data_IF_211003402484
#
_entry.id   IF_211003402484
#
_cell.length_a   1.000
_cell.length_b   1.000
_cell.length_c   1.000
_cell.angle_alpha   90.00
_cell.angle_beta   90.00
_cell.angle_gamma   90.00
#
_symmetry.space_group_name_H-M   'P 1'
#
loop_
_entity.id
_entity.type
_entity.pdbx_description
1 polymer ?
#
# COMPACT_ATOMS: atom_id res chain seq x y z
N UNK A 1 1.53 -21.79 -0.21
CA UNK A 1 1.50 -20.22 -0.74
C UNK A 1 1.91 -19.18 1.43
N UNK A 2 2.01 -18.78 0.77
CA UNK A 2 2.37 -17.64 2.23
C UNK A 2 1.07 -16.97 3.43
N UNK A 3 1.49 -17.24 4.37
CA UNK A 3 -0.03 -16.33 5.12
C UNK A 3 0.36 -15.09 5.46
N UNK A 4 -0.21 -14.23 4.24
CA UNK A 4 -0.12 -12.86 4.15
C UNK A 4 -0.64 -12.32 5.70
N UNK A 5 -1.50 -12.50 6.09
CA UNK A 5 -1.59 -12.07 7.12
C UNK A 5 -1.10 -12.05 8.93
N UNK A 6 -0.64 -13.15 8.54
CA UNK A 6 0.60 -13.51 9.81
C UNK A 6 1.91 -12.91 8.79
N UNK A 7 2.55 -12.21 7.90
CA UNK A 7 3.84 -11.85 7.48
C UNK A 7 3.18 -10.40 7.95
N UNK A 8 1.87 -9.87 7.75
CA UNK A 8 1.92 -8.06 8.29
C UNK A 8 1.60 -8.03 9.26
N UNK A 9 1.01 -9.25 10.62
CA UNK A 9 1.24 -9.35 11.51
C UNK A 9 2.32 -9.30 11.99
N UNK A 10 3.31 -9.61 11.81
CA UNK A 10 4.56 -9.86 12.06
C UNK A 10 5.51 -7.97 11.54
N UNK A 11 5.11 -7.51 10.67
CA UNK A 11 5.56 -6.56 10.68
C UNK A 11 5.01 -5.24 11.27
N UNK A 12 3.36 -5.33 11.81
CA UNK A 12 2.71 -4.31 12.71
C UNK A 12 3.32 -4.28 13.76
N UNK A 13 3.63 -5.53 14.57
CA UNK A 13 4.50 -5.70 15.68
C UNK A 13 5.60 -5.18 15.57
N UNK A 14 6.61 -5.81 14.58
CA UNK A 14 7.74 -4.63 14.78
C UNK A 14 8.10 -3.00 14.59
N UNK A 15 6.87 -2.55 13.73
CA UNK A 15 6.49 -1.40 13.49
C UNK A 15 6.20 -0.44 15.04
N UNK A 16 4.94 -0.99 15.47
CA UNK A 16 4.86 -0.37 16.26
C UNK A 16 5.93 -0.57 17.67
N UNK A 17 6.68 -1.14 17.85
CA UNK A 17 8.13 -1.18 18.87
C UNK A 17 8.95 0.05 18.30
N UNK A 18 9.63 -0.18 16.99
CA UNK A 18 9.91 1.23 16.63
C UNK A 18 9.34 2.19 16.78
N UNK A 19 8.09 2.74 16.66
CA UNK A 19 7.61 4.28 16.53
C UNK A 19 7.55 4.30 17.68
N UNK A 20 6.95 3.54 19.16
CA UNK A 20 6.77 3.57 20.54
C UNK A 20 8.67 3.82 21.36
N UNK A 21 9.36 3.69 20.86
CA UNK A 21 10.72 3.38 20.79
C UNK A 21 11.06 5.07 21.05
N UNK A 22 10.27 5.61 19.52
CA UNK A 22 11.36 6.71 19.06
C UNK A 22 10.21 7.65 19.20
N UNK A 23 8.82 7.65 19.46
CA UNK A 23 8.07 8.98 20.38
C UNK A 23 8.38 8.75 21.94
N UNK A 24 8.32 7.68 22.40
CA UNK A 24 9.03 8.08 23.84
C UNK A 24 10.45 9.19 23.61
N UNK A 25 11.60 8.60 23.00
CA UNK A 25 12.54 9.04 23.18
C UNK A 25 12.50 10.41 22.91
N UNK A 26 12.00 10.63 21.87
CA UNK A 26 11.87 12.38 21.25
C UNK A 26 11.21 13.39 21.93
N UNK A 27 9.37 12.61 22.51
CA UNK A 27 8.38 13.42 22.74
C UNK A 27 7.69 14.01 21.38
N UNK A 28 7.66 13.13 20.70
CA UNK A 28 7.21 13.07 19.30
C UNK A 28 6.21 12.70 19.24
N UNK A 29 4.91 13.42 18.80
CA UNK A 29 3.41 12.92 18.13
C UNK A 29 3.52 12.08 16.70
N UNK A 30 2.52 11.44 16.82
CA UNK A 30 2.55 9.99 15.51
C UNK A 30 1.38 10.60 14.84
N UNK A 31 1.83 10.34 13.48
CA UNK A 31 1.19 10.47 12.36
C UNK A 31 0.53 9.19 11.85
N UNK A 32 -0.77 8.74 11.21
CA UNK A 32 -0.70 8.14 10.24
C UNK A 32 -1.97 8.85 9.27
N UNK A 33 -0.79 8.50 7.96
CA UNK A 33 -1.58 8.74 6.59
C UNK A 33 -1.81 7.61 6.04
N UNK A 34 -3.38 7.83 5.30
CA UNK A 34 -3.59 6.74 4.26
C UNK A 34 -3.90 7.20 3.26
N UNK A 35 -3.10 6.41 2.18
CA UNK A 35 -3.22 6.88 0.68
C UNK A 35 -3.20 6.09 -0.16
N UNK A 36 -4.14 5.88 -1.48
CA UNK A 36 -3.70 4.99 -2.48
C UNK A 36 -2.71 5.13 -3.54
N UNK A 37 -2.29 4.33 -3.87
CA UNK A 37 -0.96 4.28 -4.97
C UNK A 37 -0.62 3.40 -5.81
N UNK A 38 -0.57 4.12 -6.95
CA UNK A 38 -0.36 3.09 -8.07
C UNK A 38 1.18 2.53 -8.32
N UNK A 39 1.59 1.01 -8.25
CA UNK A 39 2.47 0.64 -8.46
C UNK A 39 2.34 0.15 -9.92
N UNK A 40 2.98 1.28 -10.43
CA UNK A 40 2.68 0.79 -12.37
C UNK A 40 3.98 -0.04 -12.84
N UNK A 41 3.30 -1.07 -13.93
CA UNK A 41 3.78 -1.92 -14.14
C UNK A 41 4.29 -1.77 -15.83
N UNK A 42 5.08 -2.89 -16.70
CA UNK A 42 4.89 -2.97 -17.90
C UNK A 42 4.05 -3.45 -18.31
N UNK A 43 3.01 -3.23 -19.17
CA UNK A 43 1.81 -3.39 -19.60
C UNK A 43 2.14 -5.00 -20.85
N UNK A 44 1.91 -5.83 -20.13
CA UNK A 44 2.16 -7.22 -20.86
C UNK A 44 1.99 -7.08 -22.54
N UNK A 45 2.99 -7.36 -23.20
CA UNK A 45 2.79 -7.47 -24.99
C UNK A 45 1.43 -7.97 -25.22
N UNK A 46 1.22 -7.53 -26.27
CA UNK A 46 0.00 -8.16 -27.16
C UNK A 46 0.29 -9.57 -27.47
N UNK A 47 0.73 -10.11 -27.74
CA UNK A 47 0.77 -11.93 -27.70
C UNK A 47 1.10 -12.52 -26.08
N UNK A 48 0.72 -11.94 -25.27
CA UNK A 48 0.85 -12.59 -23.69
C UNK A 48 -0.32 -13.17 -23.57
N UNK A 49 -0.62 -14.42 -23.52
CA UNK A 49 -1.81 -15.39 -23.23
C UNK A 49 -2.53 -14.95 -21.72
N UNK A 50 -1.59 -14.25 -20.52
CA UNK A 50 -2.20 -13.89 -19.42
C UNK A 50 -1.83 -12.78 -19.33
N UNK A 51 -2.81 -12.07 -18.86
CA UNK A 51 -2.58 -10.22 -18.05
C UNK A 51 -1.49 -10.77 -16.77
N UNK A 52 -1.24 -9.34 -15.99
CA UNK A 52 -0.66 -10.12 -14.69
C UNK A 52 -1.64 -9.61 -13.73
N UNK A 53 -2.12 -10.90 -12.86
CA UNK A 53 -2.65 -10.76 -12.00
C UNK A 53 -2.96 -9.64 -11.45
N UNK A 54 -4.38 -9.12 -10.67
CA UNK A 54 -4.39 -7.89 -9.97
C UNK A 54 -4.25 -6.57 -10.62
N UNK A 55 -3.25 -6.45 -11.76
CA UNK A 55 -2.96 -5.31 -12.66
C UNK A 55 -4.63 -4.94 -13.44
N UNK A 56 -4.57 -3.30 -13.20
CA UNK A 56 -5.75 -3.01 -14.48
C UNK A 56 -5.18 -1.87 -15.00
N UNK A 57 -6.07 -0.97 -15.86
CA UNK A 57 -5.52 0.47 -15.98
C UNK A 57 -5.93 1.30 -14.92
N UNK A 58 -5.86 2.11 -14.55
CA UNK A 58 -5.48 3.44 -14.18
C UNK A 58 -5.15 4.40 -14.57
N UNK A 59 -6.12 5.81 -14.40
CA UNK A 59 -5.34 7.15 -14.62
C UNK A 59 -5.05 7.54 -13.42
N UNK A 60 -3.66 8.02 -14.23
CA UNK A 60 -2.24 8.50 -13.19
C UNK A 60 -2.85 9.96 -13.55
N UNK A 61 -3.35 11.09 -12.22
CA UNK A 61 -3.53 12.29 -12.17
C UNK A 61 -1.80 12.74 -12.50
N UNK A 62 -0.77 12.38 -11.57
CA UNK A 62 0.40 13.18 -11.63
C UNK A 62 0.81 12.93 -13.20
N UNK A 63 0.82 11.62 -14.14
CA UNK A 63 1.20 11.75 -15.58
C UNK A 63 0.55 11.99 -16.42
N UNK A 64 -1.02 12.63 -16.13
CA UNK A 64 -2.25 12.88 -16.98
C UNK A 64 -2.23 11.75 -18.37
N UNK A 65 -2.05 10.83 -17.85
CA UNK A 65 -2.26 9.36 -18.83
C UNK A 65 -2.65 8.06 -17.95
N UNK A 66 -3.64 7.57 -18.81
CA UNK A 66 -3.64 5.88 -18.14
C UNK A 66 -2.47 4.51 -18.39
N UNK A 67 -2.49 4.19 -16.80
CA UNK A 67 -1.41 3.22 -16.74
C UNK A 67 -1.14 2.25 -16.09
N UNK A 68 -0.91 1.24 -16.70
CA UNK A 68 -0.59 -0.28 -16.29
C UNK A 68 -0.33 -0.67 -15.11
N UNK A 69 -1.30 -0.93 -13.95
CA UNK A 69 -0.36 -1.06 -12.58
C UNK A 69 -1.09 -1.97 -11.35
N UNK A 70 -0.63 -1.97 -10.25
CA UNK A 70 -1.43 -2.33 -9.10
C UNK A 70 -2.18 -1.28 -8.01
N UNK A 71 -3.23 -1.49 -7.94
CA UNK A 71 -3.67 -0.14 -7.37
C UNK A 71 -3.70 -0.76 -5.66
N UNK A 72 -2.91 -0.06 -4.86
CA UNK A 72 -3.01 -0.57 -3.48
C UNK A 72 -3.07 0.77 -2.61
N UNK A 73 -3.79 0.76 -1.40
CA UNK A 73 -4.32 1.47 -0.50
C UNK A 73 -2.92 0.93 1.04
N UNK A 74 -2.21 1.99 1.01
CA UNK A 74 -1.06 2.16 2.75
C UNK A 74 -1.79 3.04 3.71
N UNK A 75 -1.36 2.17 4.60
CA UNK A 75 -1.51 2.95 5.93
C UNK A 75 -0.19 3.35 6.70
N UNK A 76 0.77 4.61 6.25
CA UNK A 76 1.52 4.45 7.13
C UNK A 76 1.39 5.12 8.32
N UNK A 77 2.34 4.83 9.25
CA UNK A 77 2.48 5.03 10.52
C UNK A 77 3.73 5.89 10.99
N UNK A 78 3.68 7.41 11.06
CA UNK A 78 5.32 8.14 11.22
C UNK A 78 4.98 9.22 11.90
N UNK A 79 6.99 9.83 12.61
CA UNK A 79 6.91 10.75 13.16
C UNK A 79 7.60 11.62 12.14
N UNK A 80 7.91 12.83 12.98
CA UNK A 80 8.41 13.24 12.13
C UNK A 80 9.42 13.72 11.14
N UNK A 81 10.72 13.07 11.65
CA UNK A 81 11.57 12.32 10.74
C UNK A 81 11.44 10.75 10.23
N UNK A 82 10.94 9.94 10.36
CA UNK A 82 10.32 8.68 9.63
C UNK A 82 9.03 8.19 9.59
N UNK A 83 9.21 7.25 8.53
CA UNK A 83 7.95 6.69 7.92
C UNK A 83 7.54 4.96 7.90
N UNK A 84 6.83 4.91 8.72
CA UNK A 84 6.69 3.51 8.67
C UNK A 84 5.69 2.46 7.94
N UNK A 85 5.34 1.33 6.76
CA UNK A 85 4.66 0.79 6.50
C UNK A 85 3.94 0.13 7.13
N UNK A 86 2.75 0.33 7.44
CA UNK A 86 1.81 -0.66 8.85
C UNK A 86 0.86 -1.50 8.18
N UNK A 87 0.61 -0.65 7.19
CA UNK A 87 -0.50 -1.68 6.27
C UNK A 87 -0.52 -1.46 5.09
N UNK A 88 -0.35 -2.59 4.12
CA UNK A 88 -1.12 -2.56 2.32
C UNK A 88 -2.14 -3.17 1.96
N UNK A 89 -3.19 -3.11 1.76
CA UNK A 89 -4.41 -3.78 0.91
C UNK A 89 -4.01 -3.68 -0.89
N UNK A 90 -4.21 -4.47 -1.46
CA UNK A 90 -4.52 -4.87 -2.78
C UNK A 90 -5.85 -4.15 -3.01
N UNK A 91 -5.94 -3.19 -4.01
CA UNK A 91 -7.99 -3.14 -3.98
C UNK A 91 -7.73 -3.93 -5.65
N UNK A 92 -8.52 -4.05 -5.68
CA UNK A 92 -9.62 -4.95 -6.49
C UNK A 92 -10.62 -4.53 -6.78
N UNK A 93 -11.29 -3.91 -7.88
CA UNK A 93 -12.48 -3.00 -8.25
C UNK A 93 -13.38 -3.88 -8.66
N UNK A 94 -13.23 -5.73 -8.46
CA UNK A 94 -14.40 -6.87 -8.57
C UNK A 94 -14.44 -7.00 -7.96
N UNK A 95 -14.09 -6.55 -6.50
CA UNK A 95 -14.21 -7.24 -5.38
C UNK A 95 -15.11 -6.71 -4.54
N UNK A 96 -15.93 -5.82 -5.14
CA UNK A 96 -16.85 -4.63 -4.86
C UNK A 96 -16.38 -4.00 -3.18
N UNK A 97 -15.38 -4.32 -3.08
CA UNK A 97 -14.81 -3.02 -1.83
C UNK A 97 -14.17 -1.41 -1.97
N UNK A 98 -15.04 -0.61 -1.31
CA UNK A 98 -14.69 0.39 -2.07
C UNK A 98 -13.22 0.79 -1.54
N UNK A 99 -12.06 2.05 -1.39
CA UNK A 99 -11.08 2.10 -1.26
C UNK A 99 -10.99 2.17 0.71
N UNK A 100 -12.42 2.97 0.62
CA UNK A 100 -12.11 3.42 2.21
C UNK A 100 -12.88 2.23 3.37
N UNK A 101 -13.30 0.93 3.02
CA UNK A 101 -13.31 -0.06 3.60
C UNK A 101 -12.09 -0.93 3.48
N UNK A 102 -11.01 -0.24 2.44
CA UNK A 102 -9.78 -1.41 2.73
C UNK A 102 -8.70 -0.45 3.71
N UNK A 103 -8.90 0.77 4.17
CA UNK A 103 -8.48 2.17 5.22
C UNK A 103 -8.08 1.56 6.47
#
# INVERSE_FOLDING_TARGET
>A
PWNEERLLGKLQEWILSQVERLAKRKNQPLFVSIDDTICQKTKPSSRAAHAIQGCDWHYSHKDHQSVWGHLLVWLMVHTFTQAFPFAFRLYDKKAGKSKIDLA
#
